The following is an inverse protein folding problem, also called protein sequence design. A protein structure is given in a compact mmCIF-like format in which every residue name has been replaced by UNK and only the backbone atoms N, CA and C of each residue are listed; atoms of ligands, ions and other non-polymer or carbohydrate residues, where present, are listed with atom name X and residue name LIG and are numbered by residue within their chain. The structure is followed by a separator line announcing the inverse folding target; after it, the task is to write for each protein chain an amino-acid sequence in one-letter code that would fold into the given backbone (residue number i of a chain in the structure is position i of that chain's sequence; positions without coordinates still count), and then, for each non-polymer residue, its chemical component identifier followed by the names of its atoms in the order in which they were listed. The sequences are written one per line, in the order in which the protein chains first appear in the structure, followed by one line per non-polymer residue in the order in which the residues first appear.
data_IF_414197992371
#
_entry.id   IF_414197992371
#
_cell.length_a   1.000
_cell.length_b   1.000
_cell.length_c   1.000
_cell.angle_alpha   90.00
_cell.angle_beta   90.00
_cell.angle_gamma   90.00
#
_symmetry.space_group_name_H-M   'P 1'
#
loop_
_entity.id
_entity.type
_entity.pdbx_description
1 polymer ?
#
# COMPACT_ATOMS: atom_id res chain seq x y z
N UNK A 1 1.59 -7.70 3.42
CA UNK A 1 0.03 -7.78 3.25
C UNK A 1 0.09 -8.49 1.97
N UNK A 2 -0.44 -9.26 1.61
CA UNK A 2 -0.98 -10.26 1.07
C UNK A 2 -1.15 -10.00 -0.56
N UNK A 3 -0.50 -10.73 -1.33
CA UNK A 3 -0.61 -10.88 -2.76
C UNK A 3 -1.96 -10.74 -3.15
N UNK A 4 -2.53 -10.28 -4.10
CA UNK A 4 -3.98 -10.10 -5.09
C UNK A 4 -3.47 -10.76 -6.76
N UNK A 5 -3.54 -12.00 -6.56
CA UNK A 5 -3.17 -12.57 -8.03
C UNK A 5 -1.41 -12.61 -8.04
N UNK A 6 -1.40 -12.66 -9.35
CA UNK A 6 0.56 -12.76 -9.41
C UNK A 6 0.82 -11.80 -9.88
N UNK A 7 1.96 -10.84 -8.94
CA UNK A 7 2.25 -9.48 -9.12
C UNK A 7 3.60 -9.33 -8.76
N UNK A 8 4.66 -8.85 -9.38
CA UNK A 8 6.00 -8.73 -8.82
C UNK A 8 6.15 -7.85 -8.04
N UNK A 9 5.23 -7.47 -6.89
CA UNK A 9 5.72 -6.60 -5.59
C UNK A 9 5.51 -7.44 -4.75
N UNK A 10 5.86 -6.52 -3.53
CA UNK A 10 6.14 -7.48 -2.08
C UNK A 10 6.08 -6.53 -1.29
N UNK A 11 5.25 -6.08 -0.26
CA UNK A 11 5.31 -5.14 0.98
C UNK A 11 5.06 -5.22 2.33
N UNK A 12 5.35 -5.04 3.29
CA UNK A 12 5.09 -4.94 4.11
C UNK A 12 4.70 -3.48 5.06
N UNK A 13 3.49 -3.33 5.86
CA UNK A 13 3.33 -2.57 6.29
C UNK A 13 2.78 -2.54 7.63
N UNK A 14 3.34 -1.48 8.64
CA UNK A 14 2.69 -1.39 9.84
C UNK A 14 1.93 -0.47 10.33
N UNK A 15 0.49 -0.22 11.04
CA UNK A 15 0.28 0.55 11.51
C UNK A 15 -0.35 1.19 12.86
N UNK A 16 0.20 2.44 13.80
CA UNK A 16 0.49 2.78 14.55
C UNK A 16 -0.76 3.70 14.59
N UNK A 17 -1.56 3.31 15.87
CA UNK A 17 -2.12 4.92 16.37
C UNK A 17 -1.52 5.71 16.78
N UNK A 18 -1.86 6.71 17.04
CA UNK A 18 -1.30 8.26 16.76
C UNK A 18 -2.34 9.21 17.15
N UNK A 19 -1.92 9.92 18.18
CA UNK A 19 -3.08 11.05 18.78
C UNK A 19 -3.83 11.64 17.56
N UNK A 20 -3.65 12.01 16.35
CA UNK A 20 -4.66 12.73 15.19
C UNK A 20 -4.85 11.61 14.23
N UNK A 21 -4.95 10.29 14.92
CA UNK A 21 -5.28 9.01 13.81
C UNK A 21 -4.04 7.67 13.59
N UNK A 22 -4.03 7.37 12.45
CA UNK A 22 -3.28 6.10 12.45
C UNK A 22 -1.77 6.65 11.14
N UNK A 23 -1.01 6.09 11.73
CA UNK A 23 0.46 6.23 10.99
C UNK A 23 0.83 5.19 10.28
N UNK A 24 1.08 5.10 8.91
CA UNK A 24 1.33 3.63 7.97
C UNK A 24 3.12 4.23 7.56
N UNK A 25 3.37 3.10 7.74
CA UNK A 25 4.66 2.84 7.24
C UNK A 25 5.45 1.43 6.83
N UNK A 26 5.04 1.58 4.97
CA UNK A 26 5.04 0.78 3.83
C UNK A 26 6.11 0.81 3.38
N UNK A 27 6.89 -0.43 2.92
CA UNK A 27 8.32 -0.77 2.78
C UNK A 27 7.75 -1.92 1.48
N UNK A 28 7.94 -1.55 0.32
CA UNK A 28 7.94 -2.45 -0.76
C UNK A 28 9.14 -2.65 -1.09
N UNK A 29 9.38 -3.87 -2.03
CA UNK A 29 10.13 -4.55 -2.72
C UNK A 29 9.54 -4.86 -3.81
N UNK A 30 10.43 -5.29 -5.03
CA UNK A 30 10.38 -5.62 -6.22
C UNK A 30 10.79 -6.54 -7.23
N UNK A 31 10.61 -7.00 -7.84
CA UNK A 31 10.98 -8.75 -8.36
C UNK A 31 11.75 -8.56 -9.48
N UNK A 32 13.25 -8.55 -9.06
CA UNK A 32 13.87 -8.53 -10.24
C UNK A 32 14.27 -9.33 -11.18
N UNK A 33 13.97 -8.97 -12.60
CA UNK A 33 13.20 -9.87 -13.74
C UNK A 33 14.47 -9.40 -14.88
N UNK A 34 14.56 -10.71 -15.50
CA UNK A 34 15.84 -10.61 -16.31
C UNK A 34 15.42 -8.87 -17.67
N UNK A 35 13.81 -8.87 -17.55
CA UNK A 35 13.14 -7.62 -18.53
C UNK A 35 12.37 -6.53 -17.12
N UNK A 36 13.17 -5.89 -16.74
CA UNK A 36 12.61 -5.02 -15.86
C UNK A 36 11.05 -4.39 -16.31
N UNK A 37 10.03 -4.76 -16.45
CA UNK A 37 8.80 -3.96 -16.43
C UNK A 37 8.96 -2.41 -16.05
N UNK A 38 8.25 -1.50 -17.22
CA UNK A 38 8.38 -0.08 -17.65
C UNK A 38 8.12 0.00 -15.71
N UNK A 39 8.17 1.12 -15.21
CA UNK A 39 7.88 2.16 -13.96
C UNK A 39 6.36 2.27 -13.85
N UNK A 40 6.15 1.99 -12.77
CA UNK A 40 4.32 1.72 -12.39
C UNK A 40 4.36 1.98 -11.65
N UNK A 41 3.00 3.12 -11.05
CA UNK A 41 2.70 3.94 -10.29
C UNK A 41 1.65 3.55 -9.22
N UNK A 42 1.91 3.28 -8.49
CA UNK A 42 1.23 2.61 -7.33
C UNK A 42 0.40 3.37 -6.25
N UNK A 43 -0.56 2.92 -6.01
CA UNK A 43 -1.10 3.94 -4.56
C UNK A 43 -1.95 3.60 -3.69
N UNK A 44 -1.76 3.92 -2.30
CA UNK A 44 -1.78 3.50 -1.05
C UNK A 44 -3.38 3.79 -1.03
N UNK A 45 -3.88 2.48 -0.45
CA UNK A 45 -5.66 3.56 -0.07
C UNK A 45 -5.98 2.66 1.33
N UNK A 46 -6.25 3.23 1.97
CA UNK A 46 -7.21 2.80 3.40
C UNK A 46 -8.81 2.75 3.44
N UNK A 47 -9.28 1.59 3.58
CA UNK A 47 -10.58 1.69 3.30
C UNK A 47 -11.53 1.33 5.26
N UNK A 48 -11.79 2.25 5.80
CA UNK A 48 -12.53 1.93 6.56
C UNK A 48 -14.15 1.23 6.85
N UNK A 49 -14.14 0.76 8.18
CA UNK A 49 -15.46 -0.20 8.36
C UNK A 49 -16.73 0.72 8.14
N UNK A 50 -16.86 2.36 8.14
CA UNK A 50 -17.76 2.82 7.75
C UNK A 50 -17.83 2.91 5.97
N UNK A 51 -17.07 2.02 5.08
CA UNK A 51 -16.88 2.56 3.79
C UNK A 51 -16.19 3.25 2.96
N UNK A 52 -15.40 4.07 3.57
CA UNK A 52 -14.75 4.98 3.23
C UNK A 52 -13.42 4.45 2.37
N UNK A 53 -13.08 5.03 1.14
CA UNK A 53 -12.07 4.62 1.25
C UNK A 53 -11.31 6.48 0.63
N UNK A 54 -9.79 5.94 0.87
CA UNK A 54 -8.78 7.15 1.31
C UNK A 54 -7.79 6.88 0.85
N UNK A 55 -7.22 7.58 -0.27
CA UNK A 55 -5.34 7.50 -0.99
C UNK A 55 -5.06 8.22 -0.13
N UNK A 56 -3.73 7.30 0.73
CA UNK A 56 -2.92 8.26 1.83
C UNK A 56 -1.49 8.15 0.96
N UNK A 57 -1.04 7.71 -0.13
CA UNK A 57 -0.21 8.21 -1.03
C UNK A 57 0.19 7.24 -2.46
N UNK A 58 1.13 7.63 -2.92
CA UNK A 58 1.43 6.89 -4.13
C UNK A 58 2.73 7.21 -4.05
N UNK A 59 3.37 6.41 -5.16
CA UNK A 59 4.87 6.02 -5.43
C UNK A 59 5.10 5.80 -7.04
N UNK A 60 6.32 5.72 -7.62
CA UNK A 60 6.65 4.97 -9.16
C UNK A 60 7.49 3.66 -8.68
N UNK A 61 7.29 2.72 -9.13
CA UNK A 61 8.17 1.50 -8.87
C UNK A 61 9.43 1.83 -9.55
N UNK A 62 10.71 1.46 -8.81
CA UNK A 62 12.03 1.03 -9.46
C UNK A 62 12.38 -0.13 -8.95
N UNK A 63 12.96 -0.65 -10.18
CA UNK A 63 13.26 -2.05 -10.60
C UNK A 63 14.31 -2.31 -9.49
N UNK A 64 14.45 -3.52 -8.73
CA UNK A 64 15.61 -3.46 -8.01
C UNK A 64 15.58 -2.90 -6.31
N UNK A 65 15.21 -1.81 -6.38
CA UNK A 65 15.37 -0.74 -5.27
C UNK A 65 13.72 -0.82 -4.41
N UNK A 66 14.25 -0.73 -2.75
CA UNK A 66 13.33 -1.01 -2.22
C UNK A 66 12.88 0.53 -2.09
N UNK A 67 11.68 0.53 -1.66
CA UNK A 67 10.77 2.02 -1.68
C UNK A 67 9.96 2.29 -0.09
N UNK A 68 10.24 2.88 0.36
CA UNK A 68 9.62 3.35 2.01
C UNK A 68 8.93 4.53 1.89
N UNK A 69 7.20 4.58 1.99
CA UNK A 69 6.78 5.44 2.31
C UNK A 69 5.83 5.44 3.63
N UNK A 70 5.72 6.55 4.19
CA UNK A 70 5.26 7.19 5.30
C UNK A 70 4.38 7.71 4.84
N UNK A 71 2.94 7.76 5.68
CA UNK A 71 1.71 7.81 5.32
C UNK A 71 0.85 8.38 6.47
N UNK A 72 -0.20 8.83 7.04
CA UNK A 72 -1.52 9.59 7.91
C UNK A 72 -2.22 9.15 7.35
N UNK A 73 -3.55 9.18 8.44
CA UNK A 73 -5.06 9.04 7.89
C UNK A 73 -5.55 9.30 9.72
N UNK A 74 -6.66 10.22 9.21
CA UNK A 74 -7.41 10.66 10.64
C UNK A 74 -7.69 9.92 10.88
N UNK A 75 -8.48 8.32 10.24
CA UNK A 75 -9.06 6.93 11.19
C UNK A 75 -8.33 6.85 11.89
N UNK A 76 -9.38 6.65 13.02
CA UNK A 76 -8.42 5.73 13.95
C UNK A 76 -7.83 4.49 13.45
N UNK A 77 -7.17 3.66 14.43
CA UNK A 77 -6.66 2.60 13.77
C UNK A 77 -7.73 1.34 14.03
N UNK A 78 -8.38 1.49 15.08
CA UNK A 78 -9.87 0.37 15.33
C UNK A 78 -10.63 0.44 13.81
N UNK A 79 -10.61 1.41 13.22
CA UNK A 79 -11.77 2.21 12.35
C UNK A 79 -11.45 1.06 10.57
N UNK A 80 -10.04 0.98 10.54
CA UNK A 80 -9.55 0.48 9.41
C UNK A 80 -9.54 -0.47 8.98
N UNK A 81 -10.29 -1.06 7.93
CA UNK A 81 -10.98 -2.62 7.69
C UNK A 81 -9.62 -3.23 7.32
N UNK A 82 -9.31 -1.93 5.72
CA UNK A 82 -7.87 -2.70 5.18
C UNK A 82 -7.16 -1.65 4.19
N UNK A 83 -5.95 -2.25 3.85
CA UNK A 83 -4.94 -1.17 3.65
C UNK A 83 -5.15 -1.88 2.12
N UNK A 84 -4.79 -1.39 1.26
CA UNK A 84 -4.90 -1.50 -0.21
C UNK A 84 -3.57 -0.91 -1.12
N UNK A 85 -2.77 -1.69 -1.69
CA UNK A 85 -1.93 -1.63 -2.92
C UNK A 85 -2.71 -1.34 -4.22
N UNK A 86 -3.21 -0.27 -4.85
CA UNK A 86 -3.49 -0.74 -6.54
C UNK A 86 -2.55 -0.09 -7.69
N UNK A 87 -2.19 -1.27 -8.44
CA UNK A 87 -2.02 -0.60 -10.12
C UNK A 87 -2.85 0.69 -10.72
N UNK A 88 -2.48 1.42 -11.73
CA UNK A 88 -2.91 2.55 -12.65
C UNK A 88 -4.02 2.51 -12.75
N UNK A 89 -4.56 0.97 -12.97
CA UNK A 89 -5.96 0.77 -13.24
C UNK A 89 -7.15 0.33 -12.62
N UNK A 90 -6.58 0.48 -11.14
CA UNK A 90 -7.49 0.70 -10.18
C UNK A 90 -7.48 -0.80 -9.29
N UNK A 91 -6.87 -1.53 -9.66
CA UNK A 91 -7.01 -3.38 -9.43
C UNK A 91 -5.90 -3.32 -7.87
N UNK A 92 -6.16 -3.71 -7.35
CA UNK A 92 -5.85 -4.33 -6.21
C UNK A 92 -4.25 -4.93 -6.09
N UNK A 93 -3.63 -5.10 -6.01
CA UNK A 93 -2.37 -6.15 -6.14
C UNK A 93 -1.84 -6.59 -4.76
N UNK A 94 -2.11 -6.01 -3.54
CA UNK A 94 -1.90 -6.27 -2.21
C UNK A 94 -3.15 -5.46 -1.46
N UNK A 95 -3.63 -6.35 -0.17
CA UNK A 95 -4.29 -6.12 0.35
C UNK A 95 -3.36 -6.80 2.15
N UNK A 96 -3.85 -5.60 3.20
CA UNK A 96 -4.08 -6.25 4.37
C UNK A 96 -5.30 -6.09 5.14
N UNK A 97 -6.08 -7.27 5.35
CA UNK A 97 -7.38 -7.35 6.12
C UNK A 97 -6.93 -7.01 7.96
N UNK A 98 -7.37 -6.22 8.38
CA UNK A 98 -7.37 -6.12 9.89
C UNK A 98 -8.65 -6.61 10.62
#
# INVERSE_FOLDING_TARGET
MDPVGDVPVRATITLEQVTWGTRLELTCTYAVEYQLPPAVDYTLFVRTRGGRTEQVGSWRSVGGRTMRLSATTAASREDIASVEVRAPDGRVVLKLAT
#
